data_IF_940617533156
#
_entry.id   IF_940617533156
#
_cell.length_a   1.000
_cell.length_b   1.000
_cell.length_c   1.000
_cell.angle_alpha   90.00
_cell.angle_beta   90.00
_cell.angle_gamma   90.00
#
_symmetry.space_group_name_H-M   'P 1'
#
loop_
_entity.id
_entity.type
_entity.pdbx_description
1 polymer ?
#
# COMPACT_ATOMS: atom_id res chain seq x y z
N UNK A 1 23.63 -2.06 31.67
CA UNK A 1 23.70 -0.96 30.80
C UNK A 1 22.69 -1.47 29.73
N UNK A 2 21.75 -0.54 29.77
CA UNK A 2 20.37 -1.40 29.03
C UNK A 2 20.89 -0.39 27.50
N UNK A 3 21.60 -1.36 26.63
CA UNK A 3 21.66 -0.96 25.49
C UNK A 3 20.82 -0.32 24.77
N UNK A 4 20.96 1.49 23.95
CA UNK A 4 19.60 1.94 23.52
C UNK A 4 19.19 0.77 22.15
N UNK A 5 17.80 1.23 22.31
CA UNK A 5 17.16 0.38 21.21
C UNK A 5 17.17 1.35 19.89
N UNK A 6 18.21 0.74 19.06
CA UNK A 6 18.76 1.28 17.87
C UNK A 6 18.05 1.14 17.19
N UNK A 7 17.34 3.03 16.54
CA UNK A 7 16.66 2.70 15.75
C UNK A 7 17.26 4.53 15.23
N UNK A 8 17.85 4.32 14.21
CA UNK A 8 18.53 5.38 13.57
C UNK A 8 17.54 6.43 13.21
N UNK A 9 16.07 6.35 12.52
CA UNK A 9 15.55 7.11 12.50
C UNK A 9 15.54 8.06 13.86
N UNK A 10 15.18 9.26 13.64
CA UNK A 10 14.57 10.48 15.00
C UNK A 10 14.96 10.48 16.38
N UNK A 11 16.35 10.15 16.55
CA UNK A 11 17.42 9.42 17.42
C UNK A 11 17.07 11.04 18.60
N UNK A 12 16.97 11.85 17.82
CA UNK A 12 15.94 13.54 18.45
C UNK A 12 15.13 13.94 18.46
N UNK A 13 14.29 13.08 18.22
CA UNK A 13 12.24 13.26 18.40
C UNK A 13 12.09 12.74 19.41
N UNK A 14 11.38 12.95 20.60
CA UNK A 14 10.43 12.61 21.90
C UNK A 14 8.90 12.92 21.86
N UNK A 15 8.18 11.49 20.88
CA UNK A 15 6.55 11.63 20.83
C UNK A 15 6.16 12.11 22.17
N UNK A 16 5.14 12.69 21.97
CA UNK A 16 4.26 13.18 23.36
C UNK A 16 3.53 11.29 23.53
N UNK A 17 3.62 11.31 25.13
CA UNK A 17 3.85 9.67 25.45
C UNK A 17 2.12 9.48 25.48
N UNK A 18 0.69 10.44 25.52
CA UNK A 18 -0.19 10.80 25.36
C UNK A 18 -0.57 10.15 23.48
N UNK A 19 0.06 10.57 22.62
CA UNK A 19 0.15 10.42 21.37
C UNK A 19 0.31 8.94 20.74
N UNK A 20 1.58 8.31 21.87
CA UNK A 20 2.42 6.95 21.69
C UNK A 20 1.31 6.09 22.50
N UNK A 21 0.43 6.11 23.59
CA UNK A 21 -0.69 5.29 24.23
C UNK A 21 -2.36 5.90 23.45
N UNK A 22 -2.04 6.73 22.58
CA UNK A 22 -3.23 6.06 21.01
C UNK A 22 -3.13 5.20 20.16
N UNK A 23 -1.90 5.55 19.52
CA UNK A 23 -1.41 4.69 18.88
C UNK A 23 -1.56 2.85 19.46
N UNK A 24 -0.78 2.99 20.73
CA UNK A 24 -0.63 1.26 21.13
C UNK A 24 -2.18 1.06 21.09
N UNK A 25 -3.32 1.97 21.66
CA UNK A 25 -4.72 1.39 22.03
C UNK A 25 -4.83 0.98 20.62
N UNK A 26 -4.79 1.55 19.55
CA UNK A 26 -5.41 1.18 18.20
C UNK A 26 -5.07 -0.06 17.73
N UNK A 27 -3.66 -0.20 17.90
CA UNK A 27 -2.79 -1.46 17.85
C UNK A 27 -3.45 -2.30 18.27
N UNK A 28 -4.06 -2.31 19.58
CA UNK A 28 -4.71 -3.20 20.57
C UNK A 28 -5.80 -3.88 20.15
N UNK A 29 -6.63 -2.20 19.69
CA UNK A 29 -8.41 -2.82 18.89
C UNK A 29 -7.93 -3.47 17.80
N UNK A 30 -6.76 -3.49 17.23
CA UNK A 30 -6.93 -5.08 16.35
C UNK A 30 -7.08 -6.24 16.19
N UNK A 31 -6.53 -6.02 17.47
CA UNK A 31 -6.39 -7.88 18.30
C UNK A 31 -8.00 -8.87 18.05
N UNK A 32 -7.89 -9.80 16.91
CA UNK A 32 -8.88 -10.53 16.44
C UNK A 32 -8.74 -11.82 17.38
N UNK A 33 -10.12 -12.53 17.73
CA UNK A 33 -9.78 -14.23 18.20
C UNK A 33 -8.91 -15.30 17.38
N UNK A 34 -8.21 -15.71 17.23
CA UNK A 34 -7.79 -17.03 16.59
C UNK A 34 -8.79 -17.80 16.14
N UNK A 35 -8.82 -17.75 14.59
CA UNK A 35 -9.53 -18.51 13.68
C UNK A 35 -10.74 -17.28 12.90
N UNK A 36 -10.85 -16.21 13.61
CA UNK A 36 -12.11 -15.68 13.26
C UNK A 36 -11.45 -14.67 12.26
N UNK A 37 -10.13 -14.24 11.72
CA UNK A 37 -9.02 -13.54 10.61
C UNK A 37 -9.70 -13.68 9.89
N UNK A 38 -9.71 -12.17 9.12
CA UNK A 38 -10.13 -11.95 7.77
C UNK A 38 -8.79 -11.46 6.56
N UNK A 39 -9.33 -11.34 5.89
CA UNK A 39 -8.57 -10.76 4.69
C UNK A 39 -9.46 -9.60 4.05
N UNK A 40 -8.52 -8.12 4.15
CA UNK A 40 -8.69 -7.22 2.79
C UNK A 40 -8.01 -7.12 1.87
N UNK A 41 -8.46 -6.96 0.79
CA UNK A 41 -7.60 -6.41 -0.74
C UNK A 41 -7.82 -5.39 -1.18
N UNK A 42 -6.91 -4.97 -1.63
CA UNK A 42 -6.85 -3.75 -2.48
C UNK A 42 -6.07 -3.82 -3.61
N UNK A 43 -7.26 -3.19 -5.02
CA UNK A 43 -6.49 -3.48 -6.04
C UNK A 43 -6.75 -2.04 -6.70
N UNK A 44 -5.51 -1.46 -7.12
CA UNK A 44 -5.33 -0.23 -8.00
C UNK A 44 -5.41 -0.64 -9.58
N UNK A 45 -6.06 0.00 -9.71
CA UNK A 45 -5.71 0.05 -11.83
C UNK A 45 -5.69 1.23 -12.23
N UNK A 46 -5.05 1.31 -13.33
CA UNK A 46 -4.50 2.00 -14.42
C UNK A 46 -5.78 2.77 -15.29
N UNK A 47 -6.02 3.37 -15.15
CA UNK A 47 -7.08 4.00 -16.45
C UNK A 47 -6.22 4.26 -17.73
N UNK A 48 -6.68 3.86 -18.90
CA UNK A 48 -5.61 4.09 -20.05
C UNK A 48 -7.06 3.88 -21.26
N UNK A 49 -6.84 5.14 -22.16
CA UNK A 49 -7.15 5.71 -23.49
C UNK A 49 -7.84 3.91 -24.59
N UNK A 50 -8.73 3.43 -24.90
CA UNK A 50 -8.51 2.52 -25.96
C UNK A 50 -7.95 2.82 -27.29
N UNK A 51 -8.05 3.89 -27.45
CA UNK A 51 -7.50 4.35 -28.57
C UNK A 51 -5.86 4.33 -28.75
N UNK A 52 -5.12 4.82 -27.80
CA UNK A 52 -3.71 4.83 -27.84
C UNK A 52 -3.35 4.12 -26.80
N UNK A 53 -3.67 3.86 -25.61
CA UNK A 53 -3.32 3.24 -24.71
C UNK A 53 -2.67 4.64 -23.69
N UNK A 54 -2.73 5.44 -23.33
CA UNK A 54 -2.21 6.82 -22.57
C UNK A 54 -3.04 6.80 -21.59
N UNK A 55 -2.62 7.37 -19.99
CA UNK A 55 -3.64 7.43 -18.97
C UNK A 55 -4.66 8.46 -19.05
N UNK A 56 -5.57 8.42 -18.67
CA UNK A 56 -7.31 8.74 -18.19
C UNK A 56 -7.12 9.76 -17.09
N UNK A 57 -7.17 10.92 -17.52
CA UNK A 57 -7.01 11.89 -16.16
C UNK A 57 -8.14 12.52 -15.67
N UNK A 58 -8.22 13.41 -14.60
CA UNK A 58 -9.13 13.77 -13.72
C UNK A 58 -10.72 14.25 -14.28
N UNK A 59 -9.68 15.34 -15.09
CA UNK A 59 -10.41 16.49 -15.60
C UNK A 59 -11.16 16.93 -16.69
N UNK A 60 -10.62 15.35 -17.75
CA UNK A 60 -11.17 15.64 -19.52
C UNK A 60 -12.64 14.94 -19.39
N UNK A 61 -13.48 15.20 -20.34
CA UNK A 61 -14.75 15.27 -20.31
C UNK A 61 -15.33 13.96 -20.10
N UNK A 62 -14.52 12.97 -20.35
CA UNK A 62 -14.67 11.46 -20.26
C UNK A 62 -13.78 11.06 -19.74
N UNK A 63 -13.23 11.38 -18.50
CA UNK A 63 -12.36 11.29 -17.82
C UNK A 63 -13.12 10.11 -16.56
N UNK A 64 -12.04 10.18 -15.58
CA UNK A 64 -12.23 9.86 -14.04
C UNK A 64 -13.47 10.48 -13.56
N UNK A 65 -13.81 11.64 -13.18
CA UNK A 65 -14.78 12.54 -12.61
C UNK A 65 -16.04 11.73 -13.30
N UNK A 66 -16.02 11.80 -15.00
CA UNK A 66 -17.18 11.39 -15.29
C UNK A 66 -17.50 9.86 -15.24
N UNK A 67 -16.32 8.93 -14.69
CA UNK A 67 -16.88 7.86 -14.50
C UNK A 67 -17.73 7.73 -13.38
N UNK A 68 -16.58 7.95 -12.26
CA UNK A 68 -17.23 8.52 -10.99
C UNK A 68 -18.93 8.77 -10.70
N UNK A 69 -19.16 9.93 -11.33
CA UNK A 69 -20.13 10.35 -11.46
C UNK A 69 -21.66 9.61 -12.18
N UNK A 70 -21.04 9.03 -13.07
CA UNK A 70 -22.08 7.32 -13.60
C UNK A 70 -22.14 6.44 -12.88
N UNK A 71 -21.08 5.85 -12.38
CA UNK A 71 -21.19 5.00 -11.35
C UNK A 71 -21.32 5.07 -9.88
N UNK A 72 -21.89 6.36 -9.41
CA UNK A 72 -22.37 6.61 -8.36
C UNK A 72 -23.90 5.82 -8.08
N UNK A 73 -24.52 6.15 -9.02
CA UNK A 73 -25.98 5.33 -8.46
C UNK A 73 -26.02 3.98 -7.47
N UNK A 74 -25.05 3.08 -8.04
CA UNK A 74 -24.51 2.07 -7.68
C UNK A 74 -23.90 1.75 -6.04
N UNK A 75 -23.87 3.11 -5.21
CA UNK A 75 -23.02 3.21 -3.98
C UNK A 75 -24.28 3.88 -3.16
N UNK A 76 -23.69 4.29 -2.01
CA UNK A 76 -24.91 4.51 -1.33
C UNK A 76 -24.27 6.39 -1.10
N UNK A 77 -25.14 6.96 -0.89
CA UNK A 77 -25.27 8.29 -1.03
C UNK A 77 -24.78 8.99 0.23
N UNK A 78 -25.04 8.47 1.61
CA UNK A 78 -24.12 8.82 2.78
C UNK A 78 -23.12 8.66 3.15
N UNK A 79 -22.12 8.05 1.90
CA UNK A 79 -20.77 7.14 1.70
C UNK A 79 -19.85 7.80 0.38
N UNK A 80 -20.48 9.02 -0.13
CA UNK A 80 -19.64 9.63 -1.08
C UNK A 80 -18.97 10.41 -0.59
N UNK A 81 -17.59 10.41 -0.97
CA UNK A 81 -16.24 11.26 -0.54
C UNK A 81 -16.36 12.47 -1.62
N UNK A 82 -16.31 13.67 -1.21
CA UNK A 82 -16.05 14.96 -1.55
C UNK A 82 -14.95 15.72 -1.17
N UNK A 83 -14.55 16.02 -2.13
CA UNK A 83 -13.20 16.95 -2.05
C UNK A 83 -13.12 18.69 -3.21
N UNK A 84 -13.37 19.49 -2.27
CA UNK A 84 -13.50 21.20 -3.42
C UNK A 84 -14.92 20.86 -4.40
N UNK A 85 -15.78 20.54 -3.87
CA UNK A 85 -17.14 20.27 -4.63
C UNK A 85 -16.98 19.03 -5.33
N UNK A 86 -15.67 18.16 -5.66
CA UNK A 86 -15.72 17.21 -6.55
C UNK A 86 -15.94 15.64 -6.01
N UNK A 87 -16.47 15.11 -6.75
CA UNK A 87 -16.27 13.64 -6.33
C UNK A 87 -15.20 12.83 -6.41
N UNK A 88 -14.41 12.24 -5.34
CA UNK A 88 -13.31 11.85 -5.15
C UNK A 88 -12.92 10.00 -4.86
N UNK A 89 -14.53 9.68 -4.51
CA UNK A 89 -14.90 8.44 -4.00
C UNK A 89 -15.95 7.93 -3.49
N UNK A 90 -16.17 6.68 -3.57
CA UNK A 90 -17.21 6.23 -3.34
C UNK A 90 -17.48 4.63 -2.30
N UNK A 91 -18.64 4.50 -1.71
CA UNK A 91 -18.25 3.52 -1.02
C UNK A 91 -19.99 2.75 -0.74
N UNK A 92 -20.14 1.41 -0.41
CA UNK A 92 -21.13 0.55 -0.33
C UNK A 92 -20.92 -0.70 0.78
N UNK A 93 -21.99 -1.43 0.62
CA UNK A 93 -21.76 -2.35 1.97
C UNK A 93 -20.78 -3.31 0.59
N UNK A 94 -19.45 -4.04 1.72
CA UNK A 94 -18.55 -4.55 0.91
C UNK A 94 -18.11 -4.34 0.04
N UNK A 95 -17.30 -2.97 -0.68
CA UNK A 95 -16.59 -2.69 -1.14
C UNK A 95 -16.75 -0.69 -1.60
N UNK A 96 -15.23 -0.06 -1.23
CA UNK A 96 -14.85 0.78 -1.66
C UNK A 96 -14.31 1.46 -2.97
N UNK A 97 -14.58 2.14 -3.42
CA UNK A 97 -13.81 2.75 -4.43
C UNK A 97 -13.39 3.84 -4.11
N UNK A 98 -11.68 4.28 -4.54
CA UNK A 98 -10.74 5.71 -4.33
C UNK A 98 -10.29 6.09 -5.32
N UNK A 99 -9.60 7.03 -5.28
CA UNK A 99 -8.34 7.41 -6.41
C UNK A 99 -7.24 7.99 -5.99
N UNK A 100 -6.42 7.26 -6.35
CA UNK A 100 -4.71 7.92 -5.96
C UNK A 100 -4.61 9.17 -6.53
N UNK A 101 -3.45 9.63 -6.16
CA UNK A 101 -2.73 10.87 -6.67
C UNK A 101 -2.63 10.98 -8.33
N UNK A 102 -2.46 10.07 -9.15
CA UNK A 102 -2.55 9.71 -10.52
C UNK A 102 -3.98 10.02 -11.08
N UNK A 103 -5.07 9.49 -10.32
CA UNK A 103 -6.11 9.29 -10.83
C UNK A 103 -6.39 7.37 -11.05
N UNK A 104 -5.46 6.99 -10.77
CA UNK A 104 -5.59 5.34 -10.04
C UNK A 104 -6.61 5.07 -9.84
N UNK A 105 -7.69 4.17 -10.18
CA UNK A 105 -9.27 3.78 -9.22
C UNK A 105 -8.76 2.81 -8.47
N UNK A 106 -8.22 3.10 -7.08
CA UNK A 106 -9.00 1.49 -6.40
C UNK A 106 -9.56 1.86 -5.96
N UNK A 107 -9.87 -0.18 -5.87
CA UNK A 107 -10.86 -0.80 -5.37
C UNK A 107 -10.39 -1.21 -3.78
N UNK A 108 -11.08 -1.31 -2.99
CA UNK A 108 -11.16 -1.37 -1.48
C UNK A 108 -11.98 -2.66 -1.34
N UNK A 109 -11.86 -3.77 -1.27
CA UNK A 109 -12.87 -5.39 -1.09
C UNK A 109 -13.23 -5.16 0.56
N UNK A 110 -14.25 -5.46 0.54
CA UNK A 110 -15.01 -5.47 2.46
C UNK A 110 -13.98 -6.68 2.54
N UNK A 111 -14.30 -7.03 4.28
CA UNK A 111 -13.10 -8.48 4.60
C UNK A 111 -13.64 -9.22 3.95
N UNK A 112 -12.88 -10.32 3.70
CA UNK A 112 -13.46 -11.41 3.20
C UNK A 112 -12.73 -12.38 4.02
N UNK A 113 -13.70 -13.77 4.02
CA UNK A 113 -13.71 -14.78 5.02
C UNK A 113 -12.78 -15.92 4.20
N UNK A 114 -12.72 -15.96 3.03
CA UNK A 114 -12.02 -16.90 2.00
C UNK A 114 -11.76 -16.19 0.63
N UNK A 115 -10.38 -16.26 0.40
CA UNK A 115 -9.78 -15.78 -0.53
C UNK A 115 -10.90 -15.75 -2.48
N UNK A 116 -11.47 -16.59 -2.40
CA UNK A 116 -12.24 -17.42 -3.28
C UNK A 116 -13.54 -16.08 -3.27
N UNK A 117 -13.65 -15.87 -2.34
CA UNK A 117 -14.73 -14.17 -2.32
C UNK A 117 -14.27 -13.48 -2.99
N UNK A 118 -13.42 -13.26 -3.18
CA UNK A 118 -12.71 -11.86 -4.21
C UNK A 118 -12.88 -11.87 -5.31
N UNK A 119 -12.92 -13.24 -6.18
CA UNK A 119 -13.44 -13.11 -7.56
C UNK A 119 -14.85 -12.67 -7.75
N UNK A 120 -15.35 -12.84 -6.85
CA UNK A 120 -17.46 -12.90 -6.79
C UNK A 120 -17.09 -11.17 -6.78
N UNK A 121 -16.83 -10.41 -5.73
CA UNK A 121 -17.16 -9.12 -5.36
C UNK A 121 -16.63 -8.45 -6.18
N UNK A 122 -15.50 -8.59 -6.50
CA UNK A 122 -14.77 -7.72 -7.77
C UNK A 122 -15.50 -8.19 -9.33
N UNK A 123 -15.77 -9.28 -9.27
CA UNK A 123 -16.58 -9.44 -10.75
C UNK A 123 -18.07 -8.78 -10.42
N UNK A 124 -18.26 -8.13 -9.61
CA UNK A 124 -19.51 -7.13 -9.26
C UNK A 124 -19.28 -5.94 -9.97
N UNK A 125 -18.61 -5.98 -9.13
CA UNK A 125 -17.51 -4.17 -9.90
C UNK A 125 -17.68 -4.37 -10.81
N UNK A 126 -16.74 -5.08 -11.24
CA UNK A 126 -16.47 -5.14 -13.18
C UNK A 126 -17.75 -5.11 -13.94
N UNK A 127 -18.15 -5.75 -13.46
CA UNK A 127 -19.52 -6.27 -14.68
C UNK A 127 -20.56 -4.66 -14.36
N UNK A 128 -20.58 -3.62 -13.32
CA UNK A 128 -21.43 -2.47 -13.06
C UNK A 128 -20.19 -1.50 -13.77
N UNK A 129 -18.95 -1.32 -13.79
CA UNK A 129 -17.96 -0.62 -14.47
C UNK A 129 -17.66 -0.70 -15.77
N UNK A 130 -17.66 -1.36 -16.07
CA UNK A 130 -17.54 -2.08 -17.77
C UNK A 130 -17.76 -1.26 -18.66
N UNK A 131 -19.15 -1.62 -18.80
CA UNK A 131 -20.18 -1.19 -19.41
C UNK A 131 -19.90 0.43 -19.64
N UNK A 132 -19.73 1.43 -18.61
CA UNK A 132 -20.16 2.36 -19.06
C UNK A 132 -18.08 2.79 -19.30
N UNK A 133 -17.28 1.78 -18.44
CA UNK A 133 -15.88 2.65 -19.28
C UNK A 133 -15.94 2.06 -20.87
N UNK A 134 -16.34 1.21 -21.59
CA UNK A 134 -16.31 1.06 -22.88
C UNK A 134 -17.16 2.51 -23.46
N UNK A 135 -18.36 3.30 -22.95
CA UNK A 135 -19.22 3.89 -23.16
C UNK A 135 -18.21 5.45 -23.37
N UNK A 136 -17.35 5.36 -22.30
CA UNK A 136 -16.28 6.82 -21.93
C UNK A 136 -15.00 6.60 -22.84
N UNK A 137 -15.18 5.61 -23.51
CA UNK A 137 -13.60 5.12 -24.49
C UNK A 137 -12.44 4.95 -23.92
N UNK A 138 -12.58 4.20 -22.80
CA UNK A 138 -11.67 3.53 -21.73
C UNK A 138 -11.30 2.45 -21.31
N UNK A 139 -10.75 2.07 -20.52
CA UNK A 139 -10.47 0.60 -19.84
C UNK A 139 -9.78 0.74 -18.36
N UNK A 140 -9.66 -0.29 -17.49
CA UNK A 140 -8.93 -0.43 -15.87
C UNK A 140 -7.48 -1.48 -16.72
N UNK A 141 -6.98 -1.33 -16.35
CA UNK A 141 -5.16 -2.08 -16.22
C UNK A 141 -5.30 -2.13 -15.25
N UNK A 142 -4.38 -3.69 -15.14
CA UNK A 142 -3.95 -4.34 -13.60
C UNK A 142 -2.62 -4.61 -13.96
N UNK A 143 -1.41 -3.30 -14.27
CA UNK A 143 0.01 -3.26 -14.34
C UNK A 143 0.49 -2.15 -13.58
N UNK A 144 1.75 -2.50 -12.96
CA UNK A 144 2.55 -2.27 -11.50
C UNK A 144 2.54 -0.56 -12.10
N UNK A 145 2.65 -0.46 -13.25
CA UNK A 145 2.84 1.05 -14.05
C UNK A 145 2.53 1.19 -15.15
N UNK A 146 2.26 2.23 -15.74
CA UNK A 146 1.35 3.67 -16.69
C UNK A 146 1.73 2.22 -18.29
N UNK A 147 1.52 2.22 -18.96
CA UNK A 147 2.63 1.36 -20.12
C UNK A 147 2.92 2.72 -20.92
N UNK A 148 2.84 3.57 -21.40
CA UNK A 148 2.70 4.94 -22.26
C UNK A 148 3.05 6.10 -21.68
N UNK A 149 2.25 6.74 -20.85
CA UNK A 149 2.22 8.45 -20.67
C UNK A 149 3.38 7.84 -19.32
N UNK A 150 4.13 9.07 -19.15
CA UNK A 150 5.15 9.73 -18.04
C UNK A 150 4.40 10.14 -17.17
N UNK A 151 5.30 10.46 -16.01
CA UNK A 151 4.59 11.28 -14.83
C UNK A 151 4.54 12.71 -14.80
N UNK A 152 5.09 13.13 -16.51
CA UNK A 152 4.48 14.37 -16.26
C UNK A 152 3.53 14.77 -17.31
N UNK A 153 2.90 13.73 -18.19
CA UNK A 153 1.66 13.60 -18.74
C UNK A 153 0.80 13.91 -17.85
N UNK A 154 0.60 13.35 -16.62
CA UNK A 154 -0.43 13.08 -15.75
C UNK A 154 -0.65 14.12 -14.23
N UNK A 155 -1.64 15.19 -14.39
CA UNK A 155 -1.55 15.70 -13.36
C UNK A 155 -2.17 15.20 -12.08
N UNK A 156 -2.34 15.79 -10.68
CA UNK A 156 -2.62 15.02 -9.83
C UNK A 156 -4.06 15.32 -9.37
N UNK A 157 -4.61 14.74 -8.79
CA UNK A 157 -6.29 14.89 -8.66
C UNK A 157 -6.06 16.16 -7.76
N UNK A 158 -7.58 16.60 -7.65
CA UNK A 158 -7.76 17.88 -7.13
C UNK A 158 -7.78 17.96 -5.00
N UNK A 159 -7.07 17.15 -4.47
CA UNK A 159 -6.52 16.99 -3.17
C UNK A 159 -5.24 17.64 -2.54
N UNK A 160 -5.70 18.62 -1.63
CA UNK A 160 -4.48 19.49 -1.31
C UNK A 160 -3.42 18.68 -0.64
N UNK A 161 -4.27 17.29 -0.23
CA UNK A 161 -2.55 16.28 0.35
C UNK A 161 -1.75 15.98 -0.72
N UNK A 162 -2.45 15.84 -1.79
CA UNK A 162 -1.62 15.45 -3.14
C UNK A 162 -0.67 16.18 -3.69
N UNK A 163 -0.76 18.02 -3.52
CA UNK A 163 -0.08 18.68 -4.00
C UNK A 163 0.78 18.51 -3.20
N UNK A 164 0.65 18.70 -1.89
CA UNK A 164 2.15 18.73 -0.83
C UNK A 164 2.51 17.49 -0.95
N UNK A 165 2.76 16.28 -1.00
CA UNK A 165 2.70 15.22 -1.49
C UNK A 165 3.38 15.09 -2.36
N UNK A 166 3.34 15.67 -3.65
CA UNK A 166 3.71 15.44 -4.90
C UNK A 166 4.98 17.00 -4.51
N UNK A 167 5.28 17.92 -3.72
CA UNK A 167 5.91 19.12 -3.10
C UNK A 167 7.13 18.33 -2.79
N UNK A 168 6.71 17.60 -1.45
CA UNK A 168 7.63 16.75 -0.60
C UNK A 168 8.56 15.74 -1.21
N UNK A 169 7.96 14.91 -2.03
CA UNK A 169 8.23 13.37 -2.49
C UNK A 169 9.25 13.73 -3.67
N UNK A 170 8.67 15.13 -4.48
CA UNK A 170 9.87 15.74 -5.53
C UNK A 170 10.69 15.70 -5.16
N UNK A 171 10.99 16.51 -3.86
CA UNK A 171 12.41 16.35 -3.22
C UNK A 171 13.35 15.94 -2.94
N UNK A 172 12.37 14.93 -2.32
CA UNK A 172 13.57 13.93 -1.37
C UNK A 172 13.80 12.04 -2.09
N UNK A 173 12.61 12.05 -2.99
CA UNK A 173 12.77 10.76 -3.46
C UNK A 173 13.08 10.85 -4.94
N UNK A 174 13.46 9.12 -5.17
CA UNK A 174 14.12 9.45 -6.57
C UNK A 174 12.93 9.09 -7.26
N UNK A 175 12.32 8.80 -7.33
CA UNK A 175 10.26 8.26 -8.00
C UNK A 175 9.50 9.12 -7.85
N UNK A 176 9.39 9.91 -6.69
CA UNK A 176 8.28 10.46 -5.79
C UNK A 176 6.99 10.42 -7.18
N UNK A 177 6.95 10.85 -7.82
CA UNK A 177 6.29 11.79 -9.06
C UNK A 177 5.69 10.62 -9.57
N UNK A 178 6.80 9.41 -10.02
CA UNK A 178 6.11 8.24 -10.78
C UNK A 178 5.75 7.38 -10.27
N UNK A 179 5.98 6.93 -8.69
CA UNK A 179 5.06 6.41 -7.83
C UNK A 179 4.00 7.49 -7.77
N UNK A 180 3.29 8.58 -7.41
CA UNK A 180 2.30 8.92 -6.90
C UNK A 180 1.33 8.74 -7.87
N UNK A 181 1.84 9.20 -9.44
CA UNK A 181 1.13 9.30 -10.54
C UNK A 181 0.69 8.21 -11.75
N UNK A 182 1.41 7.42 -11.30
CA UNK A 182 1.73 6.26 -12.47
C UNK A 182 1.93 5.19 -12.10
N UNK A 183 2.34 4.79 -10.66
CA UNK A 183 2.22 2.87 -9.66
C UNK A 183 0.86 2.91 -9.68
N UNK A 184 0.60 1.23 -9.61
CA UNK A 184 -0.12 0.79 -9.08
C UNK A 184 -0.16 -0.51 -8.69
N UNK A 185 -0.87 -0.49 -7.51
CA UNK A 185 -0.75 -2.17 -6.55
C UNK A 185 -1.48 -2.56 -6.11
N UNK A 186 -1.74 -3.69 -5.76
CA UNK A 186 -2.48 -4.75 -5.04
C UNK A 186 -1.80 -5.16 -3.81
N UNK A 187 -2.55 -5.11 -3.00
CA UNK A 187 -2.43 -5.09 -1.13
C UNK A 187 -3.29 -6.44 -0.61
N UNK A 188 -2.50 -6.67 0.39
CA UNK A 188 -3.44 -7.61 0.87
C UNK A 188 -3.23 -7.75 2.54
N UNK A 189 -4.30 -7.31 2.88
CA UNK A 189 -3.96 -7.08 4.76
C UNK A 189 -5.07 -8.13 5.34
N UNK A 190 -4.04 -8.23 7.23
CA UNK A 190 -4.44 -10.01 7.17
C UNK A 190 -5.04 -9.23 9.22
N UNK A 191 -5.18 -10.06 10.17
CA UNK A 191 -5.36 -9.78 11.44
C UNK A 191 -4.42 -10.41 12.23
N UNK A 192 -4.33 -10.24 12.93
CA UNK A 192 -3.62 -10.80 14.49
C UNK A 192 -4.41 -10.95 15.97
N UNK A 193 -3.35 -11.43 16.44
CA UNK A 193 -4.49 -12.25 17.79
C UNK A 193 -3.61 -11.58 19.10
N UNK A 194 -2.31 -10.91 19.22
CA UNK A 194 -1.32 -10.34 20.49
C UNK A 194 -0.10 -9.81 19.49
N UNK A 195 0.13 -8.34 20.12
CA UNK A 195 1.28 -8.14 20.10
C UNK A 195 2.79 -9.00 19.37
N UNK A 196 2.71 -9.80 20.13
CA UNK A 196 3.79 -11.04 19.72
C UNK A 196 3.33 -11.62 18.04
N UNK A 197 2.31 -12.07 18.16
CA UNK A 197 1.72 -12.11 16.41
C UNK A 197 2.02 -11.45 15.76
N UNK A 198 1.47 -9.80 16.07
CA UNK A 198 1.61 -8.73 15.21
C UNK A 198 3.29 -8.61 14.54
N UNK A 199 4.09 -9.09 15.62
CA UNK A 199 5.44 -8.58 15.33
C UNK A 199 5.89 -9.64 14.86
N UNK A 200 6.09 -10.75 14.65
CA UNK A 200 6.31 -11.91 14.11
C UNK A 200 5.48 -11.86 12.59
N UNK A 201 4.36 -11.28 12.59
CA UNK A 201 3.91 -11.37 10.90
C UNK A 201 4.50 -10.27 10.25
N UNK A 202 4.70 -9.24 10.73
CA UNK A 202 5.67 -7.93 10.29
C UNK A 202 6.94 -8.17 10.07
N UNK A 203 7.74 -9.16 10.69
CA UNK A 203 9.11 -9.42 10.69
C UNK A 203 9.32 -10.73 9.32
N UNK A 204 8.38 -11.53 9.50
CA UNK A 204 7.99 -12.71 8.33
C UNK A 204 7.65 -11.82 6.85
N UNK A 205 7.00 -11.36 7.50
CA UNK A 205 6.58 -10.39 5.81
C UNK A 205 7.19 -10.14 4.73
N UNK A 206 7.92 -8.54 6.20
CA UNK A 206 9.33 -8.13 5.58
C UNK A 206 10.24 -9.24 5.01
N UNK A 207 10.50 -10.16 5.48
CA UNK A 207 11.62 -10.98 5.05
C UNK A 207 10.87 -12.06 3.87
N UNK A 208 9.92 -12.38 3.68
CA UNK A 208 9.37 -13.44 2.39
C UNK A 208 8.63 -12.03 1.26
N UNK A 209 8.74 -10.90 1.57
CA UNK A 209 7.82 -9.98 0.90
C UNK A 209 8.66 -9.68 -0.27
N UNK A 210 10.03 -9.49 -0.52
CA UNK A 210 10.69 -9.25 -1.77
C UNK A 210 10.95 -10.45 -2.72
N UNK A 211 10.70 -11.82 -2.23
CA UNK A 211 10.20 -13.14 -3.22
C UNK A 211 8.99 -12.88 -3.42
N UNK A 212 7.90 -12.76 -2.85
CA UNK A 212 6.81 -12.56 -3.11
C UNK A 212 6.48 -11.42 -4.40
N UNK A 213 7.32 -10.03 -4.19
CA UNK A 213 7.44 -9.79 -5.38
C UNK A 213 7.51 -9.91 -6.73
N UNK A 214 8.68 -10.60 -6.33
CA UNK A 214 9.25 -11.73 -7.23
C UNK A 214 8.28 -12.01 -8.46
N UNK A 215 7.50 -13.27 -7.49
CA UNK A 215 6.73 -13.93 -8.35
C UNK A 215 5.47 -13.52 -8.81
N UNK A 216 5.17 -12.09 -8.59
CA UNK A 216 4.18 -11.32 -8.56
C UNK A 216 3.90 -10.39 -9.20
N UNK A 217 5.11 -9.98 -9.43
CA UNK A 217 5.46 -9.23 -10.42
C UNK A 217 4.91 -8.57 -11.71
N UNK A 218 4.49 -7.54 -12.03
CA UNK A 218 3.46 -7.22 -13.37
C UNK A 218 3.49 -6.00 -13.90
N UNK A 219 4.94 -5.13 -13.72
CA UNK A 219 5.33 -4.28 -14.77
C UNK A 219 6.07 -4.57 -15.97
N UNK A 220 5.17 -4.59 -17.21
CA UNK A 220 6.09 -4.76 -18.89
C UNK A 220 6.74 -3.32 -19.51
N UNK A 221 6.20 -2.41 -18.74
CA UNK A 221 6.67 -0.66 -18.84
C UNK A 221 6.60 0.51 -17.96
N UNK A 222 7.55 0.92 -18.21
CA UNK A 222 8.27 2.00 -17.21
C UNK A 222 8.40 3.47 -18.22
N UNK A 223 7.65 4.21 -18.04
CA UNK A 223 7.95 5.57 -18.57
C UNK A 223 7.94 5.95 -20.20
N UNK A 224 6.57 4.78 -20.66
CA UNK A 224 6.54 4.68 -22.05
C UNK A 224 7.11 3.93 -22.45
N UNK A 225 7.87 2.80 -21.92
CA UNK A 225 9.03 1.85 -22.86
C UNK A 225 8.62 0.48 -22.26
N UNK A 226 9.39 -0.30 -22.30
CA UNK A 226 9.78 -1.46 -21.64
C UNK A 226 10.33 -0.81 -20.47
N UNK A 227 10.35 -1.80 -19.22
CA UNK A 227 10.42 -1.69 -18.29
C UNK A 227 12.32 -2.42 -17.97
N UNK A 228 13.04 -1.64 -17.42
CA UNK A 228 14.34 -1.81 -17.33
C UNK A 228 14.65 -2.94 -15.51
N UNK A 229 13.74 -2.60 -15.12
CA UNK A 229 14.07 -3.35 -13.92
C UNK A 229 13.20 -4.60 -13.59
N UNK A 230 14.20 -5.51 -13.01
CA UNK A 230 13.36 -6.85 -12.72
C UNK A 230 12.39 -6.39 -11.51
N UNK A 231 12.67 -5.66 -10.21
CA UNK A 231 11.26 -5.63 -9.46
C UNK A 231 11.11 -3.65 -9.43
N UNK A 232 10.32 -2.80 -10.74
CA UNK A 232 10.44 -1.62 -10.81
C UNK A 232 9.61 -1.50 -9.14
N UNK A 233 8.60 -1.46 -8.50
CA UNK A 233 7.58 -1.00 -7.56
C UNK A 233 9.12 -1.35 -6.53
N UNK A 234 9.38 -2.40 -6.30
CA UNK A 234 11.08 -2.09 -4.81
C UNK A 234 11.93 -1.29 -5.31
N UNK A 235 12.39 -0.94 -5.70
CA UNK A 235 13.19 -0.26 -6.65
C UNK A 235 12.65 1.73 -6.22
N UNK A 236 11.28 1.59 -7.07
CA UNK A 236 10.70 3.07 -6.26
C UNK A 236 10.40 3.09 -5.33
N UNK A 237 10.41 1.92 -4.42
CA UNK A 237 9.45 2.47 -2.94
C UNK A 237 11.13 2.17 -1.85
N UNK A 238 12.33 1.59 -2.23
CA UNK A 238 13.57 1.32 -1.77
C UNK A 238 14.23 2.68 -1.81
N UNK A 239 14.48 3.84 -2.14
CA UNK A 239 14.60 5.19 -2.78
C UNK A 239 13.76 6.17 -2.98
N UNK A 240 12.35 6.19 -2.01
CA UNK A 240 11.43 7.19 -2.29
C UNK A 240 11.61 8.08 -0.70
N UNK A 241 11.71 7.20 0.49
CA UNK A 241 12.08 8.04 1.77
C UNK A 241 11.97 7.32 2.86
N UNK A 242 13.32 6.84 3.14
CA UNK A 242 13.75 5.92 3.89
C UNK A 242 13.72 5.98 4.98
N UNK A 243 12.57 7.42 5.93
CA UNK A 243 12.11 7.47 6.75
C UNK A 243 10.87 6.42 7.25
N UNK A 244 10.09 6.42 6.06
CA UNK A 244 8.53 5.98 5.99
C UNK A 244 8.26 4.86 4.85
N UNK A 245 9.60 4.41 4.31
CA UNK A 245 9.34 3.15 3.22
C UNK A 245 10.17 1.93 3.44
N UNK A 246 10.22 1.11 3.32
CA UNK A 246 11.23 0.15 3.69
C UNK A 246 11.16 -0.98 4.72
N UNK A 247 11.94 -1.86 4.97
CA UNK A 247 12.12 -2.21 6.17
C UNK A 247 12.23 -1.31 7.28
N UNK A 248 10.98 -1.67 8.50
CA UNK A 248 10.72 -0.99 9.69
C UNK A 248 12.01 -1.23 10.79
N UNK A 249 12.62 0.60 10.69
CA UNK A 249 13.52 0.22 11.57
C UNK A 249 13.79 -0.08 13.08
N UNK A 250 15.16 -1.20 13.16
CA UNK A 250 14.18 -2.02 14.68
C UNK A 250 13.54 -3.05 14.81
N UNK A 251 13.34 -3.32 13.44
CA UNK A 251 11.97 -4.59 13.65
C UNK A 251 12.35 -5.92 13.95
N UNK A 252 13.98 -5.95 13.79
CA UNK A 252 14.46 -7.46 14.09
C UNK A 252 15.46 -7.43 15.45
N UNK A 253 15.35 -6.41 16.10
CA UNK A 253 15.29 -6.57 17.66
C UNK A 253 14.32 -6.76 18.39
N UNK A 254 15.03 -8.67 19.15
CA UNK A 254 13.94 -8.68 19.96
C UNK A 254 13.07 -8.44 20.92
N UNK A 255 12.88 -7.09 20.79
CA UNK A 255 12.87 -6.30 22.20
C UNK A 255 12.31 -5.14 21.62
N UNK A 256 11.57 -5.15 20.33
CA UNK A 256 10.51 -4.34 19.26
C UNK A 256 9.37 -4.78 19.24
N UNK A 257 8.15 -3.78 19.48
CA UNK A 257 7.12 -3.55 20.03
C UNK A 257 6.23 -2.80 19.16
N UNK A 258 5.06 -2.64 19.40
CA UNK A 258 3.92 -1.43 19.69
C UNK A 258 4.49 -0.27 19.89
N UNK A 259 4.74 0.16 21.05
CA UNK A 259 5.51 1.21 21.15
C UNK A 259 6.62 1.46 20.47
N UNK A 260 7.83 1.02 20.31
CA UNK A 260 8.62 1.49 18.94
C UNK A 260 8.39 1.65 17.47
N UNK A 261 7.19 0.72 17.34
CA UNK A 261 6.56 1.10 15.80
C UNK A 261 5.66 2.76 15.74
N UNK A 262 5.02 2.79 17.05
CA UNK A 262 4.04 3.98 17.55
C UNK A 262 5.47 5.30 17.52
N UNK A 263 6.47 5.11 18.12
CA UNK A 263 7.30 5.94 18.33
C UNK A 263 8.19 6.33 16.68
N UNK A 264 8.50 5.32 16.24
CA UNK A 264 8.85 5.92 14.03
C UNK A 264 7.92 6.43 14.16
N UNK A 265 6.51 5.66 13.81
CA UNK A 265 5.31 6.48 13.26
C UNK A 265 5.15 8.20 13.44
N UNK A 266 5.08 8.33 14.62
CA UNK A 266 4.79 9.93 15.39
C UNK A 266 6.17 10.61 15.25
N UNK A 267 7.42 10.39 14.94
CA UNK A 267 8.77 10.89 15.30
C UNK A 267 9.06 11.28 13.41
N UNK A 268 8.14 10.46 12.68
CA UNK A 268 8.61 11.01 11.33
C UNK A 268 7.75 12.18 10.64
N UNK A 269 8.48 13.01 10.14
CA UNK A 269 8.00 14.31 9.62
C UNK A 269 6.72 13.94 8.51
N UNK A 270 5.74 14.67 8.84
CA UNK A 270 4.74 14.90 8.29
C UNK A 270 5.05 15.58 6.82
N UNK A 271 3.81 15.10 5.88
CA UNK A 271 4.18 15.69 4.70
C UNK A 271 3.12 16.72 4.49
N UNK A 272 1.91 16.74 5.37
CA UNK A 272 0.47 17.61 5.00
C UNK A 272 -0.09 17.56 6.87
N UNK A 273 -0.18 18.50 6.71
CA UNK A 273 -1.07 18.29 8.66
C UNK A 273 -2.70 18.75 7.85
N UNK A 274 -3.24 18.03 8.29
CA UNK A 274 -4.66 18.00 8.88
C UNK A 274 -5.63 18.12 10.02
N UNK A 275 -6.15 19.04 10.01
CA UNK A 275 -6.84 19.52 11.85
C UNK A 275 -8.32 19.94 11.55
N UNK A 276 -8.90 19.70 9.98
CA UNK A 276 -10.21 19.54 10.10
C UNK A 276 -10.83 18.58 10.91
N UNK A 277 -10.51 17.48 11.23
CA UNK A 277 -11.22 16.98 12.44
C UNK A 277 -10.39 17.24 13.91
N UNK A 278 -9.65 18.00 14.36
CA UNK A 278 -9.24 18.50 15.07
C UNK A 278 -10.21 19.86 16.54
N UNK A 279 -11.10 19.52 17.13
CA UNK A 279 -12.07 20.07 17.73
C UNK A 279 -11.30 22.07 18.43
N UNK A 280 -10.05 21.64 19.14
CA UNK A 280 -9.11 22.43 19.02
C UNK A 280 -8.61 23.69 18.15
N UNK A 281 -8.41 22.91 16.90
CA UNK A 281 -8.03 23.45 15.65
C UNK A 281 -9.38 24.72 15.54
N UNK A 282 -10.82 23.64 15.09
CA UNK A 282 -11.71 24.01 14.66
C UNK A 282 -12.73 25.30 15.60
N UNK A 283 -11.96 25.26 17.23
CA UNK A 283 -12.35 26.74 17.94
C UNK A 283 -12.06 27.74 17.83
N UNK A 284 -10.97 28.11 17.03
CA UNK A 284 -9.74 29.19 16.66
C UNK A 284 -10.18 29.81 15.11
N UNK A 285 -11.27 30.86 15.54
CA UNK A 285 -11.31 31.35 14.02
C UNK A 285 -10.02 32.18 13.37
N UNK A 286 -10.03 31.28 11.76
CA UNK A 286 -8.39 31.15 11.08
C UNK A 286 -7.65 30.71 11.24
N UNK A 287 -7.89 29.90 12.03
CA UNK A 287 -6.69 28.34 11.95
C UNK A 287 -6.22 28.16 10.55
N UNK A 288 -5.15 27.70 10.14
CA UNK A 288 -4.92 27.06 9.13
C UNK A 288 -4.94 25.71 9.19
N UNK A 289 -6.06 25.19 8.55
CA UNK A 289 -6.53 24.07 8.75
C UNK A 289 -5.69 22.81 8.65
N UNK A 290 -5.29 22.73 7.11
CA UNK A 290 -4.24 22.36 6.01
C UNK A 290 -3.01 23.17 5.64
N UNK A 291 -1.70 22.57 6.06
CA UNK A 291 -0.55 23.04 5.84
C UNK A 291 0.31 21.70 5.38
N UNK A 292 1.42 22.10 4.15
CA UNK A 292 2.83 21.36 4.39
C UNK A 292 3.29 21.31 5.54
N UNK A 293 3.72 20.20 6.24
CA UNK A 293 4.14 20.38 7.11
C UNK A 293 5.70 19.24 7.31
N UNK A 294 6.45 20.11 6.44
CA UNK A 294 7.48 19.15 5.85
C UNK A 294 9.13 19.07 7.05
N UNK A 295 8.53 20.11 8.03
CA UNK A 295 9.69 19.74 9.27
C UNK A 295 8.61 19.16 10.18
N UNK A 296 7.78 19.29 10.62
CA UNK A 296 6.97 18.73 11.77
C UNK A 296 6.31 17.60 11.74
N UNK A 297 6.51 17.71 13.23
CA UNK A 297 5.78 15.80 13.26
C UNK A 297 4.06 15.55 14.28
N UNK A 298 3.76 15.06 14.73
CA UNK A 298 2.63 14.63 14.99
C UNK A 298 2.68 15.50 16.13
N UNK A 299 3.50 15.95 16.94
CA UNK A 299 4.05 16.64 18.26
C UNK A 299 3.39 17.84 17.98
N UNK A 300 3.92 18.56 16.69
CA UNK A 300 4.07 19.86 16.40
C UNK A 300 2.54 19.98 15.77
N UNK A 301 1.94 19.61 15.31
CA UNK A 301 0.77 19.60 14.59
C UNK A 301 -0.56 19.35 15.38
N UNK A 302 -0.26 18.55 16.52
CA UNK A 302 -1.48 17.46 16.89
C UNK A 302 -1.65 18.31 18.81
N UNK A 303 -2.60 19.01 19.40
CA UNK A 303 -2.80 19.08 20.63
C UNK A 303 -2.14 18.28 21.52
N UNK A 304 -1.31 18.50 22.43
CA UNK A 304 -1.27 17.97 23.94
C UNK A 304 -2.64 17.28 24.69
N UNK A 305 -2.96 16.20 23.86
CA UNK A 305 -3.62 15.60 24.52
C UNK A 305 -3.63 13.97 23.37
N UNK A 306 -4.69 12.66 23.90
CA UNK A 306 -4.49 11.93 22.73
C UNK A 306 -4.77 12.05 21.51
N UNK A 307 -4.77 11.32 20.34
CA UNK A 307 -4.86 11.20 19.26
C UNK A 307 -6.26 11.07 19.14
N UNK A 308 -6.97 11.63 18.15
CA UNK A 308 -8.39 10.88 17.77
C UNK A 308 -8.57 10.22 16.82
N UNK A 309 -9.52 9.12 16.37
CA UNK A 309 -9.22 8.08 15.17
C UNK A 309 -9.27 8.68 14.04
N UNK A 310 -9.46 9.75 13.27
CA UNK A 310 -8.87 10.63 12.08
C UNK A 310 -7.44 10.84 12.34
N UNK A 311 -7.14 11.06 13.33
CA UNK A 311 -5.65 12.02 13.06
C UNK A 311 -4.41 10.87 13.50
N UNK A 312 -5.24 9.60 14.07
CA UNK A 312 -4.55 8.15 14.12
C UNK A 312 -4.40 7.98 13.01
N UNK A 313 -5.42 7.68 11.72
CA UNK A 313 -5.65 7.08 10.64
C UNK A 313 -4.84 7.99 9.73
N UNK A 314 -4.89 9.30 10.23
CA UNK A 314 -3.85 10.39 9.09
C UNK A 314 -2.39 10.27 9.22
N UNK A 315 -1.99 10.07 10.27
CA UNK A 315 -0.33 10.10 10.15
C UNK A 315 0.01 8.41 10.08
N UNK A 316 -0.75 7.53 10.30
CA UNK A 316 -0.41 5.82 9.56
C UNK A 316 -0.49 6.16 8.44
N UNK A 317 -1.08 6.72 7.47
CA UNK A 317 -1.68 6.63 6.21
C UNK A 317 -0.17 7.34 5.48
N UNK A 318 0.27 7.73 6.10
CA UNK A 318 1.15 8.37 5.70
C UNK A 318 3.08 7.49 6.16
N UNK A 319 2.92 6.56 6.38
CA UNK A 319 4.10 5.48 6.11
C UNK A 319 3.47 4.42 5.15
N UNK A 320 4.61 3.82 5.05
CA UNK A 320 4.18 3.17 3.45
C UNK A 320 5.92 1.64 3.27
N UNK A 321 6.10 1.38 4.71
CA UNK A 321 7.42 0.41 5.05
C UNK A 321 6.30 -0.88 4.08
N UNK A 322 7.63 -2.06 3.91
CA UNK A 322 6.99 -2.88 3.05
C UNK A 322 6.04 -3.65 3.59
N UNK A 323 5.89 -3.69 4.44
CA UNK A 323 4.96 -4.44 5.43
C UNK A 323 4.42 -3.31 6.76
N UNK A 324 3.06 -3.00 6.64
CA UNK A 324 2.34 -1.52 7.90
C UNK A 324 1.72 -1.95 8.43
N UNK A 325 1.82 -1.85 9.86
CA UNK A 325 1.34 -2.19 10.73
C UNK A 325 0.00 -0.59 11.06
N UNK A 326 -1.19 -1.33 11.31
CA UNK A 326 -2.34 -0.20 11.43
C UNK A 326 -2.93 -1.54 12.63
N UNK A 327 -4.78 -1.53 12.92
CA UNK A 327 -5.26 -2.36 13.75
C UNK A 327 -5.18 -3.65 12.37
N UNK A 328 -4.36 -4.00 11.93
CA UNK A 328 -3.96 -4.87 11.01
C UNK A 328 -3.07 -4.89 10.59
N UNK A 329 -2.33 -5.76 9.68
CA UNK A 329 -1.06 -5.90 8.81
C UNK A 329 -1.45 -6.02 7.31
N UNK A 330 -1.15 -5.03 6.18
CA UNK A 330 -0.95 -4.67 5.71
C UNK A 330 0.23 -5.01 4.98
N UNK A 331 0.09 -6.04 4.04
CA UNK A 331 1.57 -6.10 2.36
C UNK A 331 1.41 -5.30 1.77
N UNK A 332 2.54 -4.74 1.38
CA UNK A 332 2.25 -3.86 0.36
C UNK A 332 3.41 -3.91 -1.41
N UNK A 333 3.75 -5.24 -1.22
CA UNK A 333 4.70 -5.60 -1.99
C UNK A 333 4.64 -5.44 -3.28
N UNK A 334 3.39 -5.56 -3.90
CA UNK A 334 2.88 -5.81 -5.26
C UNK A 334 2.54 -5.01 -6.32
N UNK A 335 2.85 -5.57 -7.46
CA UNK A 335 2.14 -4.55 -8.45
C UNK A 335 0.50 -5.38 -8.56
N UNK A 336 -0.05 -4.13 -9.44
CA UNK A 336 -1.71 -4.23 -9.57
C UNK A 336 -1.57 -5.37 -10.42
N UNK A 337 -2.73 -6.39 -10.00
CA UNK A 337 -2.58 -7.57 -10.38
C UNK A 337 -4.34 -7.86 -10.60
N UNK A 338 -3.83 -9.06 -11.90
CA UNK A 338 -5.81 -9.61 -12.28
C UNK A 338 -6.13 -10.21 -10.85
N UNK A 339 -7.14 -10.36 -11.33
CA UNK A 339 -8.26 -10.89 -9.96
C UNK A 339 -8.16 -12.32 -9.32
N UNK A 340 -7.71 -13.24 -10.68
CA UNK A 340 -7.40 -14.39 -10.45
C UNK A 340 -5.75 -14.23 -9.82
N UNK A 341 -4.99 -13.82 -9.94
CA UNK A 341 -3.24 -13.40 -9.21
C UNK A 341 -3.97 -12.91 -8.00
N UNK A 342 -4.43 -12.19 -7.95
CA UNK A 342 -4.90 -11.26 -6.63
C UNK A 342 -5.38 -12.31 -5.73
N UNK A 343 -6.02 -13.31 -5.58
CA UNK A 343 -7.04 -14.24 -5.23
C UNK A 343 -5.76 -15.09 -4.68
N UNK A 344 -5.02 -16.21 -5.72
CA UNK A 344 -4.01 -16.88 -5.35
C UNK A 344 -2.86 -16.16 -4.23
N UNK A 345 -2.52 -14.66 -4.88
CA UNK A 345 -2.15 -14.19 -3.58
C UNK A 345 -2.27 -13.95 -2.27
N UNK A 346 -3.98 -14.19 -2.23
CA UNK A 346 -4.46 -13.85 -0.89
C UNK A 346 -4.46 -15.51 -0.08
N UNK A 347 -5.00 -16.47 -1.63
CA UNK A 347 -4.77 -17.80 -0.76
C UNK A 347 -2.92 -18.27 -0.26
N UNK A 348 -2.20 -17.89 -0.48
CA UNK A 348 -0.57 -17.80 -0.46
C UNK A 348 -0.66 -17.35 0.96
N UNK A 349 -0.48 -15.85 0.82
CA UNK A 349 -0.46 -14.98 2.35
C UNK A 349 -1.62 -16.07 3.71
N UNK A 350 -3.24 -15.98 3.51
CA UNK A 350 -3.66 -16.85 4.40
C UNK A 350 -2.99 -18.55 4.74
N UNK A 351 -2.80 -19.41 3.93
CA UNK A 351 -1.69 -20.16 4.11
C UNK A 351 -0.22 -19.98 4.78
N UNK A 352 0.27 -18.80 4.77
CA UNK A 352 0.89 -18.60 5.40
C UNK A 352 1.71 -18.02 6.98
N UNK A 353 0.18 -16.82 7.21
CA UNK A 353 -0.02 -16.66 7.95
C UNK A 353 -0.93 -16.96 9.08
N UNK A 354 -1.72 -17.43 8.41
CA UNK A 354 -3.59 -18.41 9.51
C UNK A 354 -2.96 -19.77 9.99
N UNK A 355 -2.34 -20.18 9.19
CA UNK A 355 -1.93 -21.80 9.50
C UNK A 355 -1.12 -22.17 10.46
N UNK A 356 -0.99 -22.29 11.59
CA UNK A 356 0.09 -22.35 12.85
C UNK A 356 1.05 -22.66 12.12
N UNK A 357 0.95 -24.15 11.54
CA UNK A 357 2.66 -24.88 10.93
C UNK A 357 3.31 -24.14 10.14
N UNK A 358 2.47 -23.73 8.96
CA UNK A 358 3.42 -22.72 8.12
C UNK A 358 4.15 -21.45 8.89
N UNK A 359 3.01 -20.81 9.67
CA UNK A 359 3.96 -19.67 10.43
C UNK A 359 4.32 -20.39 11.45
N UNK A 360 4.81 -20.95 12.27
CA UNK A 360 5.69 -21.72 12.55
C UNK A 360 7.13 -21.88 12.35
N UNK A 361 6.87 -22.57 10.88
CA UNK A 361 7.75 -23.28 9.79
C UNK A 361 8.89 -22.38 9.64
N UNK A 362 8.07 -20.79 9.19
CA UNK A 362 9.11 -19.75 8.59
C UNK A 362 9.79 -19.17 9.90
N UNK A 363 8.92 -19.21 11.26
CA UNK A 363 10.07 -18.43 12.16
C UNK A 363 11.13 -19.54 12.50
N UNK A 364 10.89 -20.89 12.67
CA UNK A 364 11.88 -21.21 12.67
C UNK A 364 13.40 -21.61 11.51
N UNK A 365 12.64 -21.13 10.44
CA UNK A 365 13.49 -21.36 8.89
C UNK A 365 14.38 -20.02 8.95
N UNK A 366 13.64 -18.59 9.90
CA UNK A 366 14.12 -17.27 9.51
C UNK A 366 14.73 -17.33 11.09
N UNK A 367 14.72 -18.05 11.76
CA UNK A 367 15.51 -17.75 13.25
C UNK A 367 17.00 -17.01 13.15
N UNK A 368 17.05 -15.84 13.68
CA UNK A 368 18.37 -15.46 14.23
C UNK A 368 18.57 -14.61 12.54
N UNK A 369 17.70 -14.36 11.80
CA UNK A 369 17.33 -13.49 10.57
C UNK A 369 18.01 -11.91 11.08
N UNK A 370 18.80 -11.31 10.34
CA UNK A 370 18.79 -9.74 10.37
C UNK A 370 18.18 -8.71 9.47
N UNK A 371 18.02 -7.34 9.60
CA UNK A 371 17.84 -6.61 8.42
C UNK A 371 18.68 -6.35 7.63
N UNK A 372 19.79 -6.64 7.48
CA UNK A 372 20.84 -6.30 6.38
C UNK A 372 20.84 -7.90 5.33
N UNK A 373 20.28 -8.80 6.26
CA UNK A 373 20.26 -10.37 5.38
C UNK A 373 18.77 -10.06 4.00
N UNK A 374 17.49 -9.03 4.52
CA UNK A 374 16.66 -8.45 3.93
C UNK A 374 17.08 -7.51 3.18
N UNK A 375 17.84 -7.04 2.82
CA UNK A 375 18.52 -6.09 1.89
C UNK A 375 19.50 -6.46 1.40
N UNK A 376 20.38 -7.37 1.82
CA UNK A 376 20.75 -8.39 0.44
C UNK A 376 19.99 -9.00 -0.08
N UNK A 377 18.91 -9.72 0.26
CA UNK A 377 17.66 -10.22 -0.49
C UNK A 377 17.40 -9.76 -1.50
N UNK A 378 16.82 -8.80 -1.35
CA UNK A 378 16.24 -7.24 -1.97
C UNK A 378 17.12 -6.85 -3.05
N UNK A 379 18.41 -6.61 -2.90
CA UNK A 379 19.51 -6.17 -3.47
C UNK A 379 19.33 -7.29 -4.40
N UNK A 380 19.60 -8.93 -4.36
CA UNK A 380 20.07 -9.71 -5.09
C UNK A 380 18.90 -10.40 -6.43
N UNK A 381 17.55 -9.81 -5.58
CA UNK A 381 16.66 -10.18 -6.49
C UNK A 381 16.61 -9.17 -7.70
N UNK A 382 16.91 -7.90 -7.23
CA UNK A 382 17.57 -6.37 -8.16
C UNK A 382 18.39 -6.59 -9.25
N UNK A 383 19.54 -7.15 -8.89
CA UNK A 383 20.21 -7.61 -9.47
C UNK A 383 20.16 -8.71 -10.62
N UNK A 384 19.76 -9.71 -9.94
CA UNK A 384 20.40 -10.92 -10.65
C UNK A 384 18.94 -11.68 -11.59
N UNK A 385 17.63 -10.89 -11.19
CA UNK A 385 16.63 -11.13 -11.69
C UNK A 385 16.37 -12.64 -11.58
N UNK A 386 16.16 -13.74 -12.86
CA UNK A 386 15.66 -15.11 -12.92
C UNK A 386 16.31 -15.74 -11.96
N UNK A 387 18.11 -15.28 -11.97
CA UNK A 387 18.85 -16.01 -11.29
C UNK A 387 19.62 -15.65 -10.34
N UNK A 388 18.36 -15.32 -9.24
CA UNK A 388 18.94 -14.61 -8.11
C UNK A 388 18.85 -15.54 -7.05
N UNK A 389 19.40 -15.58 -5.92
CA UNK A 389 19.58 -16.23 -4.46
C UNK A 389 19.28 -15.91 -3.80
N UNK A 390 18.34 -15.32 -3.40
CA UNK A 390 17.90 -14.80 -1.52
C UNK A 390 17.77 -15.36 -0.62
N UNK A 391 18.80 -14.84 0.16
CA UNK A 391 18.50 -15.45 1.37
C UNK A 391 19.80 -16.96 1.15
N UNK A 392 20.31 -17.19 0.02
CA UNK A 392 21.44 -17.96 -0.39
C UNK A 392 20.62 -19.47 -1.41
N UNK A 393 19.27 -19.48 -1.35
CA UNK A 393 18.45 -20.16 -2.10
C UNK A 393 17.88 -19.98 -3.58
N UNK A 394 17.73 -20.78 -4.09
CA UNK A 394 17.46 -20.47 -5.82
C UNK A 394 15.87 -20.35 -5.73
N UNK A 395 15.09 -19.75 -6.62
CA UNK A 395 13.71 -19.02 -6.69
C UNK A 395 13.15 -20.32 -7.18
N UNK A 396 13.45 -21.45 -7.46
CA UNK A 396 12.63 -22.81 -7.19
C UNK A 396 12.31 -23.37 -6.79
N UNK A 397 13.77 -23.20 -5.72
CA UNK A 397 13.60 -23.54 -3.97
C UNK A 397 12.24 -22.88 -2.78
N UNK A 398 12.79 -21.06 -3.36
CA UNK A 398 11.60 -20.75 -2.79
C UNK A 398 9.91 -20.92 -3.32
N UNK A 399 9.83 -21.19 -4.80
CA UNK A 399 8.84 -21.48 -5.02
C UNK A 399 8.10 -22.60 -4.21
N UNK A 400 8.84 -23.71 -4.24
CA UNK A 400 7.94 -25.03 -3.53
C UNK A 400 8.24 -24.39 -1.77
N UNK A 401 8.95 -23.64 -1.19
CA UNK A 401 8.99 -24.08 0.24
C UNK A 401 7.81 -23.03 0.37
N UNK A 402 7.60 -21.84 0.05
CA UNK A 402 6.27 -20.66 0.18
C UNK A 402 5.03 -21.10 -0.45
N UNK A 403 5.37 -22.19 -1.54
CA UNK A 403 3.52 -23.07 -2.07
C UNK A 403 3.03 -21.91 -2.92
N UNK A 404 4.57 -21.71 -3.95
CA UNK A 404 4.26 -20.72 -5.22
C UNK A 404 3.87 -21.20 -6.47
N UNK A 405 3.20 -22.24 -6.46
CA UNK A 405 2.47 -23.01 -7.46
C UNK A 405 1.48 -22.09 -8.08
N UNK A 406 1.10 -22.10 -9.36
CA UNK A 406 0.15 -21.70 -10.18
C UNK A 406 0.07 -20.29 -9.23
N UNK A 407 0.81 -19.44 -9.35
CA UNK A 407 0.73 -18.15 -9.46
C UNK A 407 0.14 -17.44 -10.86
N UNK A 408 -0.31 -17.96 -11.77
CA UNK A 408 -0.88 -17.55 -13.21
C UNK A 408 -0.33 -16.55 -13.93
N UNK A 409 1.31 -16.44 -13.83
CA UNK A 409 1.98 -15.74 -14.66
C UNK A 409 1.48 -14.93 -15.99
N UNK A 410 0.76 -15.64 -16.20
CA UNK A 410 0.28 -15.84 -18.09
C UNK A 410 -0.94 -15.12 -18.02
N UNK A 411 -1.63 -14.69 -16.65
CA UNK A 411 -2.84 -14.03 -16.63
C UNK A 411 -2.47 -12.64 -17.19
N UNK A 412 -3.02 -12.14 -18.35
CA UNK A 412 -3.19 -10.96 -18.97
C UNK A 412 -3.29 -9.65 -17.75
N UNK A 413 -2.57 -9.07 -17.97
CA UNK A 413 -2.83 -7.33 -17.23
C UNK A 413 -3.76 -6.63 -18.10
N UNK A 414 -3.54 -6.56 -19.37
CA UNK A 414 -4.60 -5.82 -20.22
C UNK A 414 -5.53 -7.18 -20.83
N UNK A 415 -6.45 -6.56 -20.69
CA UNK A 415 -7.72 -7.33 -22.12
C UNK A 415 -7.37 -7.31 -23.23
N UNK A 416 -6.50 -5.60 -23.57
CA UNK A 416 -6.35 -5.30 -24.81
C UNK A 416 -5.00 -6.18 -25.67
N UNK A 417 -4.01 -6.53 -24.55
CA UNK A 417 -2.76 -6.87 -24.68
C UNK A 417 -2.45 -7.96 -24.04
N UNK A 418 -3.67 -9.36 -24.50
CA UNK A 418 -3.40 -10.62 -23.76
C UNK A 418 -2.05 -11.68 -23.72
N UNK A 419 -1.35 -11.17 -24.89
CA UNK A 419 0.55 -11.44 -25.07
C UNK A 419 1.46 -10.75 -24.03
N UNK A 420 1.14 -9.58 -23.38
CA UNK A 420 2.01 -8.78 -22.75
C UNK A 420 2.13 -9.07 -21.53
N UNK A 421 3.35 -9.25 -21.24
CA UNK A 421 4.10 -10.29 -19.73
C UNK A 421 4.98 -9.12 -19.40
N UNK A 422 5.30 -8.78 -17.92
CA UNK A 422 6.82 -8.67 -17.51
C UNK A 422 7.94 -10.07 -18.44
N UNK A 423 8.98 -9.79 -18.73
CA UNK A 423 10.01 -10.25 -18.83
C UNK A 423 10.71 -11.00 -17.91
#
# INVERSE_FOLDING_TARGET
>A
MTTPKITYAHLLTEPNPKHVESLIKFFESGCQQRGTGGFGVEIEHLPVHNSDDTAVTYYESNGIEALLNRIRPYYDENKEYWENGRLVGLARDGISVSLEPGGQLETSIGILHKPEELATLYGAFRREVDPILEELGFRLVNYGYQPKSSYADIPVNPKDRYKAMTAYLGRVGQFGPCMMRCSASTQVSIDYVSEQDAIAKLRLGTVIGPILAWFFRNTPYFEGRENPYPLLRQRMWDYLDFQRTNVIPGLFDPRFGWEDYAVDVLSTPMMFADLTHTPEALAVPGTDLHHPAFYENANDVYPDRGLNAYEINHVISTHFNDVRLKNFIEFRHWDSLPVARAERLTEIIGSLFYDPTNLERLESYFDGIREEDVFEAKANLQARGSQAIPYGNSLEFWQEFLGLEGVLADEPGDPKHPDVFQA
#
